data_IF_602053395418
#
_entry.id   IF_602053395418
#
_cell.length_a   1.000
_cell.length_b   1.000
_cell.length_c   1.000
_cell.angle_alpha   90.00
_cell.angle_beta   90.00
_cell.angle_gamma   90.00
#
_symmetry.space_group_name_H-M   'P 1'
#
loop_
_entity.id
_entity.type
_entity.pdbx_description
1 polymer ?
#
# COMPACT_ATOMS: atom_id res chain seq x y z
N UNK A 1 5.95 -9.27 -18.70
CA UNK A 1 6.51 -9.13 -16.86
C UNK A 1 8.17 -8.64 -16.80
N UNK A 2 8.45 -7.68 -16.06
CA UNK A 2 9.92 -7.07 -15.65
C UNK A 2 10.67 -8.04 -14.75
N UNK A 3 9.90 -8.54 -14.20
CA UNK A 3 10.21 -10.11 -13.17
C UNK A 3 10.28 -11.14 -13.61
N UNK A 4 11.01 -11.76 -13.90
CA UNK A 4 11.07 -13.59 -13.79
C UNK A 4 11.45 -13.93 -12.50
N UNK A 5 10.76 -14.92 -11.95
CA UNK A 5 11.02 -15.82 -10.69
C UNK A 5 12.10 -16.45 -10.61
N UNK A 6 12.69 -16.59 -11.87
CA UNK A 6 13.91 -17.25 -12.02
C UNK A 6 15.31 -16.66 -12.07
N UNK A 7 14.95 -15.18 -11.32
CA UNK A 7 16.26 -14.45 -11.23
C UNK A 7 16.31 -13.84 -10.01
N UNK A 8 14.95 -14.33 -9.23
CA UNK A 8 14.60 -13.83 -7.76
C UNK A 8 14.13 -14.89 -7.37
N UNK A 9 14.47 -16.27 -6.96
CA UNK A 9 14.63 -17.72 -6.08
C UNK A 9 14.37 -17.19 -4.44
N UNK A 10 15.15 -16.25 -4.20
CA UNK A 10 15.09 -15.80 -2.77
C UNK A 10 13.83 -15.07 -2.12
N UNK A 11 13.76 -14.51 -3.33
CA UNK A 11 12.45 -13.01 -3.16
C UNK A 11 11.13 -13.53 -3.83
N UNK A 12 9.35 -13.40 -3.38
CA UNK A 12 8.49 -13.14 -3.73
C UNK A 12 7.38 -11.56 -4.25
N UNK A 13 6.79 -11.51 -4.96
CA UNK A 13 6.18 -10.44 -5.03
C UNK A 13 4.47 -11.12 -4.54
N UNK A 14 4.52 -9.76 -3.90
CA UNK A 14 3.16 -10.06 -3.05
C UNK A 14 2.18 -9.25 -3.84
N UNK A 15 1.12 -9.10 -4.08
CA UNK A 15 0.18 -8.57 -4.79
C UNK A 15 -1.42 -8.63 -3.98
N UNK A 16 -2.04 -8.08 -4.43
CA UNK A 16 -3.91 -7.89 -3.40
C UNK A 16 -4.30 -9.04 -4.75
N UNK A 17 -4.31 -9.05 -5.65
CA UNK A 17 -4.65 -9.89 -6.64
C UNK A 17 -4.24 -11.10 -6.38
N UNK A 18 -3.21 -11.63 -6.38
CA UNK A 18 -2.87 -12.87 -6.34
C UNK A 18 -2.81 -13.59 -4.94
N UNK A 19 -3.21 -13.21 -3.82
CA UNK A 19 -3.24 -13.36 -2.28
C UNK A 19 -4.31 -12.93 -1.57
N UNK A 20 -5.36 -14.08 -1.25
CA UNK A 20 -6.46 -13.66 -0.42
C UNK A 20 -6.75 -13.25 0.77
N UNK A 21 -5.28 -13.81 1.72
CA UNK A 21 -4.80 -13.37 2.81
C UNK A 21 -3.91 -11.72 3.25
N UNK A 22 -3.49 -11.75 1.88
CA UNK A 22 -2.71 -9.79 1.59
C UNK A 22 -4.05 -9.04 1.75
N UNK A 23 -4.35 -8.35 2.97
CA UNK A 23 -4.89 -6.98 2.94
C UNK A 23 -5.12 -5.88 2.11
N UNK A 24 -3.87 -5.37 1.85
CA UNK A 24 -3.03 -4.21 1.53
C UNK A 24 -3.35 -4.18 0.49
N UNK A 25 -3.59 -2.43 -0.41
CA UNK A 25 -4.11 -2.47 -1.81
C UNK A 25 -2.68 -1.97 -2.58
N UNK A 26 -1.09 -2.42 -1.93
CA UNK A 26 -0.26 -2.06 -2.76
C UNK A 26 0.91 -3.26 -2.67
N UNK A 27 2.07 -3.31 -3.23
CA UNK A 27 2.34 -4.19 -3.80
C UNK A 27 3.79 -4.45 -3.02
N UNK A 28 4.38 -5.96 -2.63
CA UNK A 28 5.57 -5.65 -1.77
C UNK A 28 6.49 -6.90 -2.45
N UNK A 29 7.83 -6.77 -2.85
CA UNK A 29 8.84 -7.38 -3.04
C UNK A 29 9.50 -7.72 -1.55
N UNK A 30 9.16 -9.69 -1.37
CA UNK A 30 9.54 -9.95 0.03
C UNK A 30 10.88 -10.72 -0.34
N UNK A 31 11.65 -10.36 0.73
CA UNK A 31 12.31 -11.76 1.15
C UNK A 31 11.83 -13.08 1.50
N UNK A 32 11.70 -14.18 0.89
CA UNK A 32 11.08 -15.67 1.10
C UNK A 32 11.98 -16.47 2.20
N UNK A 33 12.93 -15.67 2.95
CA UNK A 33 13.79 -16.53 3.80
C UNK A 33 13.31 -15.68 5.21
N UNK A 34 12.51 -14.87 5.13
CA UNK A 34 11.97 -14.04 6.66
C UNK A 34 10.43 -13.88 6.76
N UNK A 35 10.60 -13.78 8.04
CA UNK A 35 8.92 -13.23 8.42
C UNK A 35 8.83 -12.23 9.07
N UNK A 36 7.58 -11.44 8.53
CA UNK A 36 6.96 -10.53 8.86
C UNK A 36 5.74 -10.77 8.76
N UNK A 37 4.84 -10.17 10.44
CA UNK A 37 3.36 -10.22 10.09
C UNK A 37 3.07 -9.09 10.25
N UNK A 38 2.33 -7.87 10.13
CA UNK A 38 1.89 -6.50 9.96
C UNK A 38 0.71 -7.04 11.52
N UNK A 39 0.43 -5.89 12.15
CA UNK A 39 -0.35 -5.64 13.10
C UNK A 39 -2.01 -5.90 11.80
N UNK A 40 -2.37 -6.49 11.43
CA UNK A 40 -4.04 -6.24 10.71
C UNK A 40 -4.60 -7.49 10.97
N UNK A 41 -6.15 -7.33 10.58
CA UNK A 41 -7.18 -8.17 10.72
C UNK A 41 -7.12 -9.66 10.43
N UNK A 42 -6.12 -9.49 8.96
CA UNK A 42 -6.21 -11.07 8.27
C UNK A 42 -4.36 -10.90 8.46
N UNK A 43 -3.93 -11.84 9.19
CA UNK A 43 -2.66 -12.04 9.56
C UNK A 43 -2.42 -13.02 8.18
N UNK A 44 -1.45 -12.00 7.68
CA UNK A 44 -0.89 -12.21 6.34
C UNK A 44 0.79 -12.11 6.96
N UNK A 45 0.98 -13.83 6.82
CA UNK A 45 2.78 -14.09 6.99
C UNK A 45 3.56 -13.54 5.29
N UNK A 46 4.24 -12.43 5.70
CA UNK A 46 5.17 -11.77 4.42
C UNK A 46 6.48 -11.83 5.00
N UNK A 47 7.67 -11.90 4.04
CA UNK A 47 8.47 -11.62 4.26
C UNK A 47 9.66 -9.88 4.59
N UNK A 48 10.56 -9.53 5.15
CA UNK A 48 10.90 -8.45 5.23
C UNK A 48 10.78 -7.98 3.35
N UNK A 49 10.40 -6.50 3.13
CA UNK A 49 9.96 -5.73 2.26
C UNK A 49 9.96 -4.70 1.67
N UNK A 50 10.24 -4.63 0.50
CA UNK A 50 10.16 -3.51 -0.16
C UNK A 50 8.83 -2.82 -0.89
N UNK A 51 8.31 -1.86 -0.41
CA UNK A 51 6.82 -1.44 -1.22
C UNK A 51 7.50 -1.02 -2.25
N UNK A 52 6.43 -1.24 -3.25
CA UNK A 52 6.01 -1.41 -4.89
C UNK A 52 4.86 -0.46 -4.81
N UNK A 53 5.40 0.70 -5.02
CA UNK A 53 3.92 1.77 -5.23
C UNK A 53 3.80 2.02 -6.77
N UNK A 54 3.06 1.39 -7.57
CA UNK A 54 2.59 1.75 -9.13
C UNK A 54 2.68 3.21 -9.26
N UNK A 55 3.00 3.75 -10.58
CA UNK A 55 2.85 4.73 -11.12
C UNK A 55 1.87 4.67 -12.12
N UNK A 56 0.55 5.52 -12.19
CA UNK A 56 -0.23 5.43 -13.13
C UNK A 56 -0.95 6.32 -13.99
N UNK A 57 -1.48 6.17 -15.29
CA UNK A 57 -1.39 7.49 -16.09
C UNK A 57 -2.65 8.35 -14.99
N UNK A 58 -2.99 9.59 -15.30
CA UNK A 58 -4.36 10.33 -14.96
C UNK A 58 -4.73 11.09 -15.56
N UNK A 59 -5.42 12.44 -15.26
CA UNK A 59 -6.20 13.27 -16.01
C UNK A 59 -5.37 14.40 -16.60
N UNK A 60 -5.33 14.99 -17.55
CA UNK A 60 -4.41 16.52 -17.62
C UNK A 60 -5.24 17.54 -17.14
N UNK A 61 -6.68 17.18 -16.40
CA UNK A 61 -7.84 18.19 -15.55
C UNK A 61 -6.90 17.82 -14.19
N UNK A 62 -6.27 18.52 -13.85
CA UNK A 62 -6.33 18.52 -12.36
C UNK A 62 -6.91 18.38 -10.95
N UNK A 63 -8.21 19.04 -11.59
CA UNK A 63 -9.45 18.80 -10.92
C UNK A 63 -10.00 17.57 -10.85
N UNK A 64 -9.77 16.93 -12.37
CA UNK A 64 -10.51 15.61 -12.58
C UNK A 64 -9.40 14.07 -11.95
N UNK A 65 -8.29 14.56 -11.78
CA UNK A 65 -7.12 13.51 -10.97
C UNK A 65 -6.93 13.57 -9.64
N UNK A 66 -7.62 15.02 -9.21
CA UNK A 66 -7.82 14.96 -7.61
C UNK A 66 -9.14 14.41 -7.26
N UNK A 67 -9.69 14.85 -8.03
CA UNK A 67 -11.54 13.29 -8.30
C UNK A 67 -10.87 11.89 -7.82
N UNK A 68 -10.22 11.69 -8.91
CA UNK A 68 -9.91 10.08 -8.81
C UNK A 68 -9.10 9.87 -7.62
N UNK A 69 -8.31 10.45 -7.17
CA UNK A 69 -7.09 10.85 -6.11
C UNK A 69 -8.11 10.13 -4.41
N UNK A 70 -8.99 11.10 -4.31
CA UNK A 70 -9.80 10.68 -3.23
C UNK A 70 -10.77 9.82 -3.47
N UNK A 71 -11.42 9.68 -4.39
CA UNK A 71 -12.31 8.32 -5.07
C UNK A 71 -11.55 7.16 -4.26
N UNK A 72 -10.46 6.99 -4.70
CA UNK A 72 -9.43 6.16 -4.41
C UNK A 72 -9.28 5.87 -2.87
N UNK A 73 -8.64 6.79 -2.73
CA UNK A 73 -8.71 7.12 -1.30
C UNK A 73 -10.12 6.37 -0.39
N UNK A 74 -10.70 6.87 -1.12
CA UNK A 74 -11.95 6.75 -0.01
C UNK A 74 -12.52 4.96 -0.17
N UNK A 75 -12.32 4.49 -0.98
CA UNK A 75 -12.01 3.04 -1.30
C UNK A 75 -11.02 2.32 -0.68
N UNK A 76 -10.11 2.93 -0.52
CA UNK A 76 -8.86 2.38 0.40
C UNK A 76 -9.13 2.37 1.36
N UNK A 77 -9.35 3.34 2.18
CA UNK A 77 -9.82 3.28 3.52
C UNK A 77 -11.02 2.74 3.75
N UNK A 78 -12.36 2.24 2.86
CA UNK A 78 -13.17 1.02 3.36
C UNK A 78 -12.33 -0.26 2.92
N UNK A 79 -11.46 -0.47 2.20
CA UNK A 79 -10.69 -2.17 2.45
C UNK A 79 -10.00 -2.27 3.97
N UNK A 80 -9.14 -0.58 3.95
CA UNK A 80 -8.80 -0.96 5.71
C UNK A 80 -9.66 -1.02 6.35
N UNK A 81 -10.49 -0.52 6.75
CA UNK A 81 -11.86 -0.54 7.73
C UNK A 81 -12.53 -2.00 7.68
N UNK A 82 -12.52 -3.03 6.55
CA UNK A 82 -13.03 -4.20 6.72
C UNK A 82 -11.75 -4.95 6.50
N UNK A 83 -10.42 -5.09 7.09
CA UNK A 83 -9.49 -5.66 7.18
C UNK A 83 -9.04 -4.99 8.57
N UNK A 84 -9.20 -4.14 9.63
CA UNK A 84 -9.08 -4.19 10.96
C UNK A 84 -9.70 -5.23 11.85
N UNK A 85 -9.14 -5.28 12.70
CA UNK A 85 -9.07 -6.52 13.30
C UNK A 85 -10.13 -5.70 14.65
N UNK A 86 -11.73 -6.25 14.78
CA UNK A 86 -12.68 -5.61 15.61
C UNK A 86 -12.90 -6.91 16.75
N UNK A 87 -12.58 -6.30 18.14
CA UNK A 87 -13.21 -7.43 19.04
C UNK A 87 -14.43 -7.28 19.52
N UNK A 88 -15.28 -8.35 19.32
CA UNK A 88 -16.56 -8.52 19.46
C UNK A 88 -17.40 -7.61 20.65
N UNK A 89 -16.23 -7.36 21.47
CA UNK A 89 -17.27 -6.71 22.44
C UNK A 89 -17.36 -4.85 22.13
N UNK A 90 -16.33 -4.49 21.02
CA UNK A 90 -16.14 -3.39 20.58
C UNK A 90 -17.31 -3.43 19.40
N UNK A 91 -17.50 -4.58 18.96
CA UNK A 91 -18.46 -4.27 17.85
C UNK A 91 -19.83 -4.06 18.37
N UNK A 92 -20.33 -4.97 19.67
CA UNK A 92 -21.84 -4.30 20.35
C UNK A 92 -22.44 -3.51 20.80
N UNK A 93 -20.86 -2.40 21.05
CA UNK A 93 -20.47 -1.49 21.69
C UNK A 93 -21.26 -0.56 20.88
N UNK A 94 -21.70 -0.53 19.19
CA UNK A 94 -21.82 0.12 18.64
C UNK A 94 -23.21 -0.09 18.11
N UNK A 95 -23.75 -1.23 18.88
CA UNK A 95 -25.32 -1.06 19.24
C UNK A 95 -25.80 -0.13 19.77
N UNK A 96 -25.18 0.58 20.75
CA UNK A 96 -25.85 1.06 21.87
C UNK A 96 -26.08 2.49 21.46
N UNK A 97 -25.36 2.83 20.14
CA UNK A 97 -25.36 4.37 19.94
C UNK A 97 -26.20 4.29 18.60
N UNK A 98 -27.09 5.20 18.53
CA UNK A 98 -27.90 5.63 16.94
C UNK A 98 -26.85 5.85 15.86
N UNK A 99 -25.76 7.18 16.45
CA UNK A 99 -25.60 7.72 15.40
C UNK A 99 -24.08 6.27 14.97
N UNK A 100 -24.08 5.66 15.59
CA UNK A 100 -22.64 4.53 15.38
C UNK A 100 -23.66 3.44 14.27
N UNK A 101 -24.91 3.25 13.79
CA UNK A 101 -25.93 2.26 13.19
C UNK A 101 -25.24 1.86 11.74
N UNK A 102 -24.73 3.28 11.31
CA UNK A 102 -24.10 3.00 9.99
C UNK A 102 -22.99 2.05 9.91
N UNK A 103 -21.91 2.77 11.07
CA UNK A 103 -20.70 1.56 10.80
C UNK A 103 -21.02 0.11 11.42
N UNK A 104 -22.40 0.18 12.14
CA UNK A 104 -22.64 -1.50 12.36
C UNK A 104 -23.02 -2.34 11.70
N UNK A 105 -23.76 -1.65 10.73
CA UNK A 105 -24.37 -2.29 9.27
C UNK A 105 -23.32 -2.27 8.43
N UNK A 106 -22.11 -1.38 8.32
CA UNK A 106 -21.40 -1.55 7.33
C UNK A 106 -20.28 -2.72 8.18
N UNK A 107 -19.70 -2.92 9.17
CA UNK A 107 -19.14 -4.08 9.49
C UNK A 107 -19.75 -5.07 9.61
N UNK A 108 -21.31 -5.14 9.90
CA UNK A 108 -21.96 -6.48 10.03
C UNK A 108 -21.88 -6.83 7.90
N UNK A 109 -22.00 -6.45 7.11
CA UNK A 109 -21.94 -6.69 5.75
C UNK A 109 -20.35 -7.02 5.33
N UNK A 110 -19.33 -5.99 5.92
CA UNK A 110 -17.77 -6.44 5.67
C UNK A 110 -17.79 -7.89 6.94
N UNK A 111 -18.16 -8.34 7.68
CA UNK A 111 -18.14 -9.46 8.38
C UNK A 111 -18.56 -11.03 7.70
N UNK A 112 -19.97 -10.94 7.28
CA UNK A 112 -21.00 -11.68 6.44
C UNK A 112 -20.01 -11.83 4.86
N UNK A 113 -19.86 -11.04 4.30
CA UNK A 113 -19.18 -11.12 2.96
C UNK A 113 -18.09 -10.29 2.56
N UNK A 114 -17.16 -10.19 3.37
CA UNK A 114 -15.67 -10.08 3.86
C UNK A 114 -15.05 -9.90 2.00
N UNK A 115 -14.83 -11.34 1.98
CA UNK A 115 -14.04 -11.63 0.97
C UNK A 115 -14.61 -11.74 -0.32
N UNK A 116 -16.05 -11.17 -0.76
CA UNK A 116 -16.89 -11.06 -1.93
C UNK A 116 -16.80 -9.17 -2.22
N UNK A 117 -16.79 -8.35 -0.54
CA UNK A 117 -16.53 -6.75 -0.94
C UNK A 117 -15.61 -6.44 -1.34
N UNK A 118 -14.11 -7.13 -0.32
CA UNK A 118 -12.76 -6.98 -0.43
C UNK A 118 -12.79 -7.29 -1.94
N UNK A 119 -13.19 -8.25 -2.92
CA UNK A 119 -13.31 -8.42 -4.37
C UNK A 119 -13.17 -7.58 -4.95
N UNK A 120 -14.55 -6.70 -5.00
CA UNK A 120 -15.20 -5.46 -5.37
C UNK A 120 -14.82 -4.49 -5.17
N UNK A 121 -14.14 -4.03 -3.80
CA UNK A 121 -13.23 -2.95 -3.20
C UNK A 121 -12.24 -3.13 -4.28
N UNK A 122 -11.26 -4.06 -4.15
CA UNK A 122 -10.03 -4.37 -5.17
C UNK A 122 -10.35 -3.86 -6.31
N UNK A 123 -11.27 -4.49 -7.17
CA UNK A 123 -11.77 -4.36 -8.41
C UNK A 123 -12.00 -2.92 -8.56
N UNK A 124 -12.67 -2.67 -8.32
CA UNK A 124 -12.75 -0.60 -7.76
C UNK A 124 -11.81 0.11 -7.65
N UNK A 125 -10.32 0.05 -6.90
CA UNK A 125 -9.26 0.57 -6.90
C UNK A 125 -8.45 0.36 -8.15
N UNK A 126 -8.95 -0.88 -9.14
CA UNK A 126 -7.97 -1.14 -10.36
C UNK A 126 -8.76 -0.32 -11.18
N UNK A 127 -9.95 -0.42 -11.37
CA UNK A 127 -11.06 0.37 -12.75
C UNK A 127 -10.33 2.17 -12.37
N UNK A 128 -10.25 2.17 -11.49
CA UNK A 128 -9.71 3.57 -11.42
C UNK A 128 -8.27 3.84 -11.64
N UNK A 129 -7.46 2.94 -10.97
CA UNK A 129 -5.45 2.96 -11.99
C UNK A 129 -5.66 3.06 -13.00
N UNK A 130 -6.70 2.16 -13.92
CA UNK A 130 -6.24 2.37 -15.28
C UNK A 130 -7.50 2.49 -16.18
N UNK A 131 -7.51 3.73 -15.52
CA UNK A 131 -8.82 4.54 -16.42
C UNK A 131 -7.92 5.88 -17.74
N UNK A 132 -7.07 5.65 -17.32
CA UNK A 132 -5.89 6.71 -18.09
C UNK A 132 -4.91 5.94 -18.34
N UNK A 133 -4.70 5.12 -19.45
CA UNK A 133 -3.05 4.49 -20.49
C UNK A 133 -2.00 5.18 -19.93
N UNK A 134 -0.96 4.93 -18.95
CA UNK A 134 0.38 4.92 -18.79
C UNK A 134 0.80 6.09 -20.05
N UNK A 135 0.71 5.03 -20.88
CA UNK A 135 1.49 5.37 -22.14
C UNK A 135 1.06 7.10 -23.04
N UNK A 136 -0.76 6.87 -22.97
CA UNK A 136 -1.01 8.10 -23.29
C UNK A 136 -1.33 9.34 -22.19
N UNK A 137 -1.04 9.14 -21.29
CA UNK A 137 -1.20 10.51 -20.47
C UNK A 137 -0.06 11.08 -20.28
N UNK A 138 -0.16 12.33 -20.40
CA UNK A 138 0.98 13.42 -19.81
C UNK A 138 1.27 13.50 -18.38
N UNK A 139 0.49 13.96 -17.53
CA UNK A 139 0.44 13.48 -15.81
C UNK A 139 0.10 12.13 -15.82
N UNK A 140 1.19 11.58 -14.56
CA UNK A 140 0.84 10.48 -13.88
C UNK A 140 0.67 11.10 -12.11
N UNK A 141 0.31 9.81 -11.39
CA UNK A 141 -0.39 9.94 -10.08
C UNK A 141 0.21 8.39 -9.71
N UNK A 142 0.80 8.43 -8.37
CA UNK A 142 0.68 7.77 -6.97
C UNK A 142 -0.50 7.17 -6.35
N UNK A 143 -1.51 6.41 -6.53
CA UNK A 143 -3.17 6.17 -6.11
C UNK A 143 -3.25 5.96 -4.94
N UNK A 144 -1.86 5.05 -4.60
CA UNK A 144 -1.97 4.34 -3.10
C UNK A 144 -0.62 5.17 -2.39
N UNK A 145 -0.48 6.43 -2.71
CA UNK A 145 0.79 7.57 -2.42
C UNK A 145 -0.12 8.02 -0.75
N UNK A 146 0.49 8.74 -0.25
CA UNK A 146 0.20 9.41 1.42
C UNK A 146 0.19 10.88 1.36
N UNK A 147 0.94 11.56 0.41
CA UNK A 147 1.14 13.18 0.16
C UNK A 147 -0.10 13.68 -0.61
N UNK A 148 -0.95 13.55 -0.86
CA UNK A 148 -1.99 13.69 -0.85
C UNK A 148 -1.42 14.47 -2.54
N UNK A 149 -2.42 15.81 -2.68
CA UNK A 149 -2.06 16.07 -4.16
C UNK A 149 -0.88 16.09 -4.60
N UNK A 150 -0.02 16.32 -4.01
CA UNK A 150 1.74 16.53 -4.11
C UNK A 150 2.09 15.04 -5.19
N UNK A 151 0.78 13.95 -4.91
CA UNK A 151 1.53 12.86 -6.21
C UNK A 151 0.43 12.64 -7.51
N UNK A 152 0.49 13.80 -7.82
CA UNK A 152 -0.17 13.94 -9.17
C UNK A 152 1.40 15.65 -9.77
N UNK A 153 1.86 14.54 -11.20
CA UNK A 153 3.23 15.40 -11.53
C UNK A 153 3.45 14.92 -12.74
N UNK A 154 3.83 15.72 -13.49
CA UNK A 154 4.26 15.36 -14.76
C UNK A 154 5.33 14.07 -15.21
N UNK A 155 4.36 13.23 -16.15
CA UNK A 155 5.30 11.95 -16.81
C UNK A 155 6.51 12.02 -16.78
N UNK A 156 6.79 13.19 -17.36
CA UNK A 156 8.16 13.35 -17.90
C UNK A 156 9.46 13.92 -16.73
N UNK A 157 8.96 13.91 -15.52
CA UNK A 157 9.82 13.60 -14.83
C UNK A 157 10.63 12.35 -14.21
N UNK A 158 9.72 11.65 -14.62
CA UNK A 158 9.97 9.66 -14.51
C UNK A 158 10.33 9.50 -15.63
N UNK A 159 10.39 9.96 -16.98
CA UNK A 159 10.12 9.20 -18.32
C UNK A 159 11.76 8.62 -18.47
N UNK A 160 13.29 9.55 -18.27
CA UNK A 160 14.41 9.16 -18.18
C UNK A 160 14.74 8.80 -17.24
N UNK A 161 16.36 8.07 -16.65
CA UNK A 161 16.70 7.61 -15.68
C UNK A 161 18.05 7.87 -15.87
N UNK A 162 18.50 7.97 -14.61
CA UNK A 162 19.94 8.06 -14.27
C UNK A 162 20.68 7.29 -13.17
N UNK A 163 21.64 6.82 -13.33
CA UNK A 163 22.30 6.36 -11.84
C UNK A 163 23.22 7.18 -11.88
N UNK A 164 22.66 7.17 -10.38
CA UNK A 164 23.81 7.66 -9.13
C UNK A 164 24.07 6.35 -8.08
N UNK A 165 25.19 6.74 -7.12
CA UNK A 165 25.80 5.75 -5.89
C UNK A 165 24.90 5.67 -4.94
N UNK A 166 24.36 4.95 -4.41
CA UNK A 166 24.10 4.49 -3.36
C UNK A 166 24.65 3.56 -2.32
N UNK A 167 25.28 3.65 -1.10
CA UNK A 167 26.08 3.01 -0.64
C UNK A 167 26.70 1.91 -1.06
N UNK A 168 27.58 2.39 -2.26
CA UNK A 168 28.14 1.12 -2.74
C UNK A 168 27.42 0.67 -4.22
N UNK A 169 26.39 0.94 -4.12
CA UNK A 169 25.46 0.44 -5.65
C UNK A 169 25.24 1.41 -6.13
N UNK A 170 24.69 1.18 -7.70
CA UNK A 170 24.46 1.94 -8.40
C UNK A 170 22.61 1.96 -8.24
N UNK A 171 22.26 2.92 -8.49
CA UNK A 171 20.75 2.78 -7.99
C UNK A 171 19.91 3.68 -9.25
N UNK A 172 18.75 3.00 -9.83
CA UNK A 172 18.59 3.60 -11.04
C UNK A 172 17.46 4.67 -10.58
N UNK A 173 17.41 5.98 -10.81
CA UNK A 173 16.50 7.39 -10.14
C UNK A 173 15.95 7.85 -11.46
N UNK A 174 14.75 8.32 -11.30
CA UNK A 174 14.13 9.72 -12.25
C UNK A 174 15.13 10.49 -12.64
N UNK A 175 15.46 10.98 -14.33
CA UNK A 175 16.65 11.85 -14.18
C UNK A 175 16.12 13.41 -13.55
N UNK A 176 14.99 13.50 -13.68
CA UNK A 176 14.27 14.76 -12.69
C UNK A 176 13.92 13.95 -11.24
N UNK A 177 14.43 13.67 -10.44
CA UNK A 177 14.38 13.44 -8.76
C UNK A 177 13.93 14.30 -8.19
N UNK A 178 15.15 15.28 -8.30
CA UNK A 178 14.95 16.60 -7.83
C UNK A 178 14.12 17.61 -7.16
N UNK A 179 13.11 17.48 -8.92
CA UNK A 179 11.80 18.21 -8.98
C UNK A 179 10.79 17.05 -8.15
N UNK A 180 10.70 15.61 -8.51
CA UNK A 180 10.08 15.01 -7.61
C UNK A 180 10.12 15.07 -6.33
N UNK A 181 11.47 15.10 -5.84
CA UNK A 181 11.27 15.27 -4.30
C UNK A 181 10.98 15.88 -3.30
N UNK A 182 11.41 17.36 -4.42
CA UNK A 182 10.50 18.54 -3.55
C UNK A 182 9.06 19.19 -4.13
N UNK A 183 8.32 18.37 -4.85
CA UNK A 183 7.04 18.16 -4.71
C UNK A 183 5.58 17.12 -3.64
N UNK A 184 6.88 16.31 -3.40
CA UNK A 184 6.31 15.15 -2.66
C UNK A 184 6.83 15.88 -1.01
N UNK A 185 8.00 16.43 -0.86
CA UNK A 185 8.62 16.55 0.64
C UNK A 185 8.89 18.10 1.20
N UNK A 186 8.96 19.03 0.04
CA UNK A 186 9.41 20.48 -0.31
C UNK A 186 10.96 20.19 0.14
N UNK A 187 11.61 20.85 0.99
CA UNK A 187 12.87 21.39 1.47
C UNK A 187 13.55 19.84 1.68
N UNK A 188 13.40 18.53 0.91
CA UNK A 188 14.04 17.59 1.75
C UNK A 188 15.33 17.05 2.09
N UNK A 189 16.28 17.90 1.75
CA UNK A 189 17.74 17.85 2.10
C UNK A 189 17.35 18.31 3.79
N UNK A 190 16.64 19.13 4.65
CA UNK A 190 16.36 19.44 5.69
C UNK A 190 15.40 18.16 6.56
N UNK A 191 16.58 17.86 7.69
CA UNK A 191 16.06 16.97 8.19
C UNK A 191 14.99 16.96 9.14
N UNK A 192 13.93 16.12 8.65
CA UNK A 192 12.39 16.31 9.89
C UNK A 192 13.20 16.59 11.65
N UNK A 193 12.14 16.78 12.19
CA UNK A 193 12.32 17.48 13.55
C UNK A 193 12.61 16.08 14.49
N UNK A 194 13.58 15.74 15.48
CA UNK A 194 13.56 14.71 16.26
C UNK A 194 12.77 13.90 16.24
N UNK A 195 11.54 14.18 17.07
CA UNK A 195 9.98 14.28 17.40
C UNK A 195 9.58 12.93 16.14
N UNK A 196 9.85 13.77 14.71
CA UNK A 196 9.09 13.08 13.83
C UNK A 196 10.22 11.73 13.39
N UNK A 197 11.02 11.48 13.52
CA UNK A 197 12.41 10.45 13.12
C UNK A 197 11.54 9.04 13.94
N UNK A 198 10.60 8.73 13.88
CA UNK A 198 10.47 7.52 14.66
C UNK A 198 9.64 7.02 13.59
N UNK A 199 9.58 5.76 13.37
CA UNK A 199 9.37 4.59 12.39
C UNK A 199 8.24 4.44 12.71
N UNK A 200 6.63 4.95 12.09
CA UNK A 200 5.30 4.43 12.48
C UNK A 200 4.79 3.11 12.25
N UNK A 201 5.87 2.18 11.44
CA UNK A 201 5.29 0.82 11.29
C UNK A 201 5.42 -0.26 12.28
N UNK A 202 3.52 -0.69 12.86
CA UNK A 202 3.69 -1.62 13.46
C UNK A 202 3.32 -3.04 13.39
N UNK A 203 4.30 -3.54 13.94
CA UNK A 203 4.89 -5.04 13.66
C UNK A 203 4.45 -5.60 14.57
N UNK A 204 3.45 -6.64 13.94
CA UNK A 204 3.03 -7.84 15.12
C UNK A 204 3.74 -8.81 15.65
N UNK A 205 4.83 -9.38 14.62
CA UNK A 205 5.63 -10.23 14.98
C UNK A 205 6.89 -10.11 14.04
N UNK A 206 8.10 -10.53 14.12
CA UNK A 206 9.36 -10.39 13.16
C UNK A 206 10.48 -11.80 13.29
N UNK A 207 10.86 -12.06 11.81
CA UNK A 207 11.92 -12.81 12.03
C UNK A 207 12.62 -13.20 11.18
N UNK A 208 14.17 -12.66 11.35
CA UNK A 208 15.11 -11.97 10.29
C UNK A 208 15.51 -13.44 9.33
N UNK A 209 15.71 -14.25 10.05
CA UNK A 209 16.84 -15.84 10.03
C UNK A 209 15.89 -16.50 9.36
N UNK A 210 14.51 -16.82 9.89
CA UNK A 210 13.73 -18.09 8.55
C UNK A 210 12.25 -17.76 8.30
N UNK A 211 11.50 -18.14 7.55
CA UNK A 211 10.42 -18.06 6.89
C UNK A 211 9.61 -18.91 7.98
N UNK A 212 8.36 -18.46 8.61
CA UNK A 212 7.59 -19.25 9.44
C UNK A 212 5.78 -19.21 9.25
N UNK A 213 5.80 -20.30 9.43
CA UNK A 213 3.80 -20.18 9.33
C UNK A 213 3.33 -19.11 10.52
N UNK A 214 1.94 -19.24 9.91
CA UNK A 214 1.10 -18.59 10.52
C UNK A 214 0.56 -18.82 12.07
N UNK A 215 0.68 -20.53 11.58
CA UNK A 215 0.87 -21.58 12.90
C UNK A 215 1.79 -21.72 13.97
N UNK A 216 3.08 -21.72 13.38
CA UNK A 216 4.14 -21.56 14.53
C UNK A 216 4.28 -20.38 14.89
N UNK A 217 3.71 -18.90 14.19
CA UNK A 217 3.62 -17.95 15.20
C UNK A 217 2.45 -17.89 16.49
N UNK A 218 1.72 -18.74 16.01
CA UNK A 218 0.69 -18.72 17.28
C UNK A 218 1.21 -19.47 18.21
N UNK A 219 1.84 -20.36 17.75
CA UNK A 219 2.20 -21.30 18.91
C UNK A 219 3.00 -20.86 20.04
N UNK A 220 4.06 -19.92 19.50
CA UNK A 220 5.08 -19.04 19.68
C UNK A 220 4.56 -18.18 20.87
N UNK A 221 3.49 -17.55 20.78
CA UNK A 221 3.07 -16.25 21.71
C UNK A 221 1.73 -16.71 22.12
N UNK A 222 1.99 -17.84 22.30
CA UNK A 222 0.73 -18.42 23.55
C UNK A 222 1.83 -18.77 24.77
#
# INVERSE_FOLDING_TARGET
SLFREEDYSGYELVAPYDRTDYPLPSLKFCNKNTTLVEDSVIPCVTGLYIDILPVDGTSDDREEALRLFHRYHKIKNRLNAISRRYSFAGYLKLLGDRKEWGQFVYKTIGFCCRKTYRRYLIRRLRDISFKFPFDEATNVLVYSGSYGEREVYPKAWIREVVELPFEGLQVALPKEYDAYLHNIFGDYMQLPPEEKRVAKHQKAYFNMEKRETLEEIKAKLK
#
